data_IF_754811282102
#
_entry.id   IF_754811282102
#
_cell.length_a   1.000
_cell.length_b   1.000
_cell.length_c   1.000
_cell.angle_alpha   90.00
_cell.angle_beta   90.00
_cell.angle_gamma   90.00
#
_symmetry.space_group_name_H-M   'P 1'
#
loop_
_entity.id
_entity.type
_entity.pdbx_description
1 polymer ?
#
# COMPACT_ATOMS: atom_id res chain seq x y z
N UNK A 1 10.76 27.68 55.48
CA UNK A 1 11.55 26.61 55.20
C UNK A 1 11.15 25.36 54.28
N UNK A 2 11.70 26.43 53.14
CA UNK A 2 11.25 25.71 51.89
C UNK A 2 12.32 24.02 52.10
N UNK A 3 12.08 22.93 51.36
CA UNK A 3 12.01 21.46 51.56
C UNK A 3 13.03 21.44 49.57
N UNK A 4 14.40 21.39 49.60
CA UNK A 4 14.88 21.23 48.17
C UNK A 4 14.65 19.96 48.39
N UNK A 5 13.78 19.40 46.81
CA UNK A 5 13.87 17.82 46.84
C UNK A 5 15.04 17.70 45.56
N UNK A 6 16.20 16.92 45.94
CA UNK A 6 17.45 16.59 44.94
C UNK A 6 16.84 15.45 44.30
N UNK A 7 16.68 15.37 42.42
CA UNK A 7 16.34 14.60 42.04
C UNK A 7 17.99 13.79 41.76
N UNK A 8 17.49 12.89 41.45
CA UNK A 8 19.13 11.84 41.45
C UNK A 8 19.17 11.21 39.64
N UNK A 9 20.07 11.39 39.42
CA UNK A 9 20.78 11.48 37.52
C UNK A 9 20.48 9.89 37.23
N UNK A 10 20.14 8.90 37.58
CA UNK A 10 20.42 7.81 37.19
C UNK A 10 19.62 7.41 36.04
N UNK A 11 18.52 7.47 35.61
CA UNK A 11 17.49 7.42 34.68
C UNK A 11 18.25 7.30 33.42
N UNK A 12 18.77 8.26 32.75
CA UNK A 12 19.21 8.73 31.16
C UNK A 12 20.28 7.85 30.62
N UNK A 13 20.98 7.15 31.69
CA UNK A 13 22.07 5.83 31.03
C UNK A 13 21.79 4.95 31.01
N UNK A 14 20.40 4.08 31.67
CA UNK A 14 19.64 3.23 31.60
C UNK A 14 19.00 2.87 29.98
N UNK A 15 18.49 4.22 29.85
CA UNK A 15 17.61 4.31 28.37
C UNK A 15 18.88 4.43 26.97
N UNK A 16 20.28 4.65 27.14
CA UNK A 16 21.42 4.81 26.23
C UNK A 16 21.00 3.44 25.83
N UNK A 17 21.58 2.54 27.32
CA UNK A 17 22.75 1.29 26.90
C UNK A 17 20.98 0.12 25.72
N UNK A 18 20.23 0.63 26.56
CA UNK A 18 18.99 -0.18 25.66
C UNK A 18 18.95 0.03 24.34
N UNK A 19 19.34 1.21 23.77
CA UNK A 19 18.77 1.60 22.46
C UNK A 19 20.28 1.10 21.83
N UNK A 20 21.56 0.67 22.25
CA UNK A 20 22.53 0.62 21.77
C UNK A 20 22.62 -1.02 21.72
N UNK A 21 22.28 -1.91 22.47
CA UNK A 21 21.67 -2.96 22.36
C UNK A 21 20.84 -3.64 21.08
N UNK A 22 19.77 -2.46 20.76
CA UNK A 22 18.99 -2.97 19.45
C UNK A 22 19.72 -2.46 18.09
N UNK A 23 20.51 -1.65 17.87
CA UNK A 23 21.65 -1.76 16.68
C UNK A 23 22.71 -2.95 16.86
N UNK A 24 22.72 -3.80 17.45
CA UNK A 24 23.69 -4.35 17.31
C UNK A 24 23.02 -6.10 16.91
N UNK A 25 21.58 -5.55 17.10
CA UNK A 25 20.80 -7.35 16.89
C UNK A 25 20.94 -7.55 14.78
N UNK A 26 22.05 -8.20 14.05
CA UNK A 26 21.97 -8.38 12.72
C UNK A 26 20.58 -8.93 12.28
N UNK A 27 20.26 -8.58 11.03
CA UNK A 27 18.82 -9.19 10.13
C UNK A 27 18.96 -10.85 10.56
N UNK A 28 18.43 -11.38 11.06
CA UNK A 28 17.92 -12.63 10.88
C UNK A 28 18.03 -13.01 9.19
N UNK A 29 18.77 -13.85 8.59
CA UNK A 29 18.07 -14.29 7.56
C UNK A 29 16.77 -14.79 6.83
N UNK A 30 16.43 -14.16 5.68
CA UNK A 30 14.93 -14.87 5.14
C UNK A 30 14.72 -16.25 5.07
N UNK A 31 14.00 -17.02 5.74
CA UNK A 31 13.33 -18.66 5.73
C UNK A 31 13.65 -19.28 4.21
N UNK A 32 14.39 -19.99 3.58
CA UNK A 32 14.32 -20.67 2.98
C UNK A 32 12.85 -21.72 2.63
N UNK A 33 12.10 -21.95 1.94
CA UNK A 33 11.39 -23.48 0.88
C UNK A 33 10.09 -23.39 2.02
N UNK A 34 9.01 -22.78 1.09
CA UNK A 34 8.13 -24.37 1.50
C UNK A 34 7.19 -23.88 -0.19
N UNK A 35 7.21 -25.47 -1.07
CA UNK A 35 7.17 -25.39 -2.17
C UNK A 35 5.73 -25.46 -2.61
N UNK A 36 5.29 -25.21 -3.51
CA UNK A 36 4.11 -25.63 -4.41
C UNK A 36 2.42 -25.43 -4.13
N UNK A 37 1.98 -24.94 -4.69
CA UNK A 37 0.67 -25.69 -5.10
C UNK A 37 0.68 -24.68 -6.82
N UNK A 38 -0.14 -25.10 -7.25
CA UNK A 38 -0.83 -25.14 -8.67
C UNK A 38 -2.33 -24.77 -8.69
N UNK A 39 -2.33 -23.86 -9.18
CA UNK A 39 -3.85 -23.59 -9.64
C UNK A 39 -4.12 -22.54 -11.04
N UNK A 40 -4.24 -23.17 -12.27
CA UNK A 40 -4.19 -23.00 -13.86
C UNK A 40 -5.88 -22.43 -13.22
N UNK A 41 -6.59 -21.25 -13.81
CA UNK A 41 -7.82 -20.89 -14.09
C UNK A 41 -7.71 -20.96 -15.90
N UNK A 42 -7.62 -21.40 -16.78
CA UNK A 42 -7.55 -21.86 -17.97
C UNK A 42 -8.91 -21.62 -18.33
N UNK A 43 -8.82 -20.00 -18.88
CA UNK A 43 -10.01 -19.13 -19.53
C UNK A 43 -10.46 -19.98 -20.85
N UNK A 44 -11.46 -20.79 -21.00
CA UNK A 44 -12.19 -21.10 -22.13
C UNK A 44 -12.00 -19.60 -22.98
N UNK A 45 -11.69 -20.10 -24.26
CA UNK A 45 -12.23 -19.16 -25.40
C UNK A 45 -12.71 -20.05 -26.47
N UNK A 46 -14.21 -19.96 -26.58
CA UNK A 46 -14.76 -20.60 -27.56
C UNK A 46 -14.71 -20.24 -28.70
N UNK A 47 -13.55 -20.86 -29.55
CA UNK A 47 -13.00 -20.98 -30.57
C UNK A 47 -14.22 -21.83 -31.64
N UNK A 48 -15.11 -21.95 -32.14
CA UNK A 48 -16.21 -22.62 -32.81
C UNK A 48 -15.36 -22.80 -34.22
N UNK A 49 -14.87 -24.06 -34.18
CA UNK A 49 -14.70 -24.11 -35.96
C UNK A 49 -14.79 -25.76 -36.88
N UNK A 50 -16.41 -25.88 -37.13
CA UNK A 50 -16.34 -26.65 -37.93
C UNK A 50 -15.56 -27.36 -39.14
N UNK A 51 -15.03 -28.05 -38.94
CA UNK A 51 -14.97 -28.72 -40.22
C UNK A 51 -14.57 -30.12 -40.52
N UNK A 52 -16.15 -30.50 -40.61
CA UNK A 52 -16.12 -31.88 -41.30
C UNK A 52 -15.75 -32.21 -41.86
N UNK A 53 -14.14 -33.09 -42.32
CA UNK A 53 -13.79 -33.80 -43.05
C UNK A 53 -13.63 -35.00 -42.91
N UNK A 54 -14.67 -36.12 -43.74
CA UNK A 54 -14.43 -37.42 -43.88
C UNK A 54 -13.35 -38.19 -43.99
N UNK A 55 -13.48 -39.17 -43.64
CA UNK A 55 -12.83 -40.36 -44.65
C UNK A 55 -12.55 -41.37 -44.19
N UNK A 56 -13.01 -42.83 -44.37
CA UNK A 56 -12.28 -43.93 -44.74
C UNK A 56 -11.86 -44.73 -44.06
N UNK A 57 -11.94 -46.60 -43.32
CA UNK A 57 -11.93 -47.35 -43.60
C UNK A 57 -10.30 -47.66 -43.57
N UNK A 58 -9.67 -48.52 -42.52
CA UNK A 58 -9.00 -49.95 -43.06
C UNK A 58 -7.88 -50.37 -42.02
N UNK A 59 -8.46 -51.20 -41.05
CA UNK A 59 -7.22 -52.36 -40.85
C UNK A 59 -6.34 -52.53 -42.14
N UNK A 60 -5.10 -52.84 -42.28
CA UNK A 60 -3.48 -53.00 -42.92
C UNK A 60 -3.12 -52.97 -41.94
N UNK A 61 -2.44 -54.64 -42.38
CA UNK A 61 -0.91 -54.74 -41.54
C UNK A 61 0.35 -54.16 -42.02
N UNK A 62 0.99 -53.75 -41.08
CA UNK A 62 2.43 -53.96 -40.83
C UNK A 62 3.50 -53.60 -42.58
N UNK A 63 4.16 -52.53 -42.39
CA UNK A 63 5.21 -52.89 -43.14
C UNK A 63 6.30 -51.81 -42.47
N UNK A 64 7.65 -52.02 -42.58
CA UNK A 64 8.75 -51.49 -41.83
C UNK A 64 8.74 -50.16 -42.76
N UNK A 65 8.49 -49.31 -43.04
CA UNK A 65 8.58 -48.28 -43.85
C UNK A 65 9.95 -47.29 -43.13
N UNK A 66 10.92 -46.91 -44.11
CA UNK A 66 12.02 -46.22 -43.95
C UNK A 66 11.34 -44.73 -43.80
N UNK A 67 11.59 -44.46 -42.24
CA UNK A 67 11.31 -43.29 -41.77
C UNK A 67 11.41 -41.77 -42.37
N UNK A 68 11.92 -41.77 -43.36
CA UNK A 68 12.51 -40.20 -43.71
C UNK A 68 11.96 -38.79 -43.05
N UNK A 69 12.85 -38.13 -42.77
CA UNK A 69 11.95 -36.70 -41.97
C UNK A 69 11.44 -36.09 -42.83
N UNK A 70 10.14 -35.76 -42.48
CA UNK A 70 9.13 -34.74 -43.33
C UNK A 70 9.53 -33.84 -43.20
N UNK A 71 10.78 -32.96 -44.22
CA UNK A 71 11.14 -31.43 -43.55
C UNK A 71 9.93 -31.03 -44.66
N UNK A 72 9.14 -30.55 -43.31
CA UNK A 72 7.90 -29.43 -43.70
C UNK A 72 8.98 -28.05 -44.29
N UNK A 73 8.02 -27.68 -45.30
CA UNK A 73 9.10 -26.53 -46.14
C UNK A 73 8.63 -25.38 -44.94
N UNK A 74 9.77 -24.59 -44.66
CA UNK A 74 9.86 -23.44 -43.70
C UNK A 74 9.05 -22.36 -44.22
N UNK A 75 8.43 -22.15 -45.26
CA UNK A 75 7.68 -21.12 -45.62
C UNK A 75 6.61 -20.53 -44.70
N UNK A 76 5.76 -21.50 -43.91
CA UNK A 76 4.96 -21.20 -43.29
C UNK A 76 5.26 -20.30 -41.50
N UNK A 77 6.55 -20.32 -41.32
CA UNK A 77 7.23 -20.09 -40.30
C UNK A 77 7.93 -18.49 -40.44
N UNK A 78 8.26 -18.32 -41.84
CA UNK A 78 8.61 -16.50 -41.98
C UNK A 78 7.29 -15.79 -42.01
N UNK A 79 6.07 -16.50 -43.10
CA UNK A 79 4.84 -15.46 -42.76
C UNK A 79 4.36 -15.58 -41.46
N UNK A 80 3.95 -16.44 -40.55
CA UNK A 80 4.08 -16.15 -38.85
C UNK A 80 4.95 -15.37 -37.97
N UNK A 81 5.90 -14.89 -38.65
CA UNK A 81 7.24 -13.96 -38.05
C UNK A 81 6.89 -12.87 -38.46
N UNK A 82 6.34 -12.67 -39.82
CA UNK A 82 5.79 -10.96 -40.65
C UNK A 82 4.46 -10.73 -39.88
N UNK A 83 3.45 -11.88 -39.75
CA UNK A 83 2.30 -11.10 -39.19
C UNK A 83 2.50 -10.99 -37.61
N UNK A 84 3.19 -11.80 -36.41
CA UNK A 84 3.40 -11.21 -35.11
C UNK A 84 4.62 -9.76 -35.18
N UNK A 85 5.50 -9.70 -36.24
CA UNK A 85 6.00 -8.29 -36.49
C UNK A 85 5.09 -7.46 -36.74
N UNK A 86 4.42 -7.54 -37.37
CA UNK A 86 3.44 -6.35 -37.76
C UNK A 86 2.09 -5.83 -36.60
N UNK A 87 1.80 -7.16 -36.10
CA UNK A 87 1.34 -6.77 -34.98
C UNK A 87 2.08 -6.21 -33.77
N UNK A 88 2.99 -6.25 -33.34
CA UNK A 88 3.92 -5.37 -32.51
C UNK A 88 4.31 -4.89 -32.70
N UNK A 89 3.81 -3.57 -34.18
CA UNK A 89 4.88 -2.82 -34.55
C UNK A 89 6.49 -2.14 -34.77
N UNK A 90 6.84 -3.91 -34.72
CA UNK A 90 8.17 -3.60 -35.22
C UNK A 90 8.79 -2.57 -36.43
N UNK A 91 9.97 -1.83 -36.44
CA UNK A 91 10.34 -0.64 -37.05
C UNK A 91 11.03 -2.28 -38.48
N UNK A 92 10.98 -1.32 -39.78
CA UNK A 92 11.65 -2.35 -41.00
C UNK A 92 12.85 -2.79 -40.68
N UNK A 93 13.86 -2.34 -40.17
CA UNK A 93 15.25 -3.42 -39.60
C UNK A 93 14.48 -4.09 -38.82
N UNK A 94 14.18 -4.07 -37.44
CA UNK A 94 13.44 -5.34 -36.94
C UNK A 94 13.05 -6.23 -37.23
N UNK A 95 12.31 -5.69 -38.37
CA UNK A 95 11.43 -7.17 -39.14
C UNK A 95 12.57 -7.87 -40.18
N UNK A 96 13.40 -7.20 -40.91
CA UNK A 96 14.29 -7.86 -41.62
C UNK A 96 15.28 -8.75 -40.28
N UNK A 97 15.76 -8.47 -38.85
CA UNK A 97 16.11 -9.05 -38.33
C UNK A 97 15.12 -10.38 -38.15
N UNK A 98 13.81 -10.25 -37.89
CA UNK A 98 13.24 -11.55 -37.42
C UNK A 98 13.16 -11.99 -38.60
N UNK A 99 13.15 -11.84 -39.60
CA UNK A 99 13.69 -12.82 -40.79
C UNK A 99 14.71 -13.44 -41.36
N UNK A 100 15.33 -12.95 -41.27
CA UNK A 100 16.66 -13.08 -41.08
C UNK A 100 16.77 -14.30 -39.63
N UNK A 101 16.50 -14.67 -38.49
CA UNK A 101 16.07 -15.42 -37.96
C UNK A 101 15.89 -16.51 -38.27
N UNK A 102 14.33 -16.01 -38.79
CA UNK A 102 13.17 -17.30 -39.34
C UNK A 102 14.03 -18.32 -40.27
N UNK A 103 14.99 -17.57 -41.02
CA UNK A 103 16.24 -18.55 -41.73
C UNK A 103 16.99 -19.55 -41.29
N UNK A 104 17.44 -19.21 -40.25
CA UNK A 104 18.25 -19.64 -39.48
C UNK A 104 18.10 -21.15 -39.27
N UNK A 105 19.09 -22.08 -39.19
CA UNK A 105 19.17 -23.33 -38.57
C UNK A 105 18.65 -23.27 -36.43
N UNK A 106 17.70 -24.07 -36.32
CA UNK A 106 17.65 -24.08 -34.81
C UNK A 106 19.32 -24.17 -34.09
N UNK A 107 19.97 -24.71 -34.27
CA UNK A 107 21.39 -24.51 -33.57
C UNK A 107 21.58 -22.88 -33.31
N UNK A 108 21.59 -22.41 -34.55
CA UNK A 108 21.96 -20.98 -34.58
C UNK A 108 21.19 -19.76 -33.84
N UNK A 109 19.57 -20.25 -33.82
CA UNK A 109 18.52 -19.40 -33.86
C UNK A 109 18.87 -19.58 -31.67
N UNK A 110 19.34 -20.55 -31.50
CA UNK A 110 19.06 -20.89 -30.05
C UNK A 110 21.01 -20.36 -29.64
N UNK A 111 21.53 -19.80 -30.23
CA UNK A 111 22.91 -19.33 -29.84
C UNK A 111 22.75 -17.64 -30.07
N UNK A 112 21.73 -17.53 -31.49
CA UNK A 112 21.48 -16.07 -30.80
C UNK A 112 20.64 -15.31 -29.88
N UNK A 113 19.91 -16.29 -29.64
CA UNK A 113 18.84 -15.95 -28.21
C UNK A 113 19.58 -16.30 -27.02
N UNK A 114 20.51 -17.28 -26.60
CA UNK A 114 21.49 -16.95 -25.88
C UNK A 114 22.44 -15.80 -25.95
N UNK A 115 23.11 -15.23 -26.87
CA UNK A 115 23.71 -14.03 -27.13
C UNK A 115 22.72 -12.99 -26.74
N UNK A 116 21.71 -12.73 -27.15
CA UNK A 116 21.12 -11.49 -26.87
C UNK A 116 20.91 -11.43 -25.26
N UNK A 117 19.84 -12.84 -24.82
CA UNK A 117 20.12 -12.65 -23.13
C UNK A 117 21.17 -12.03 -22.28
N UNK A 118 22.04 -12.92 -22.92
CA UNK A 118 23.54 -11.82 -22.16
C UNK A 118 23.71 -10.38 -22.41
N UNK A 119 23.09 -9.79 -24.02
CA UNK A 119 23.37 -8.70 -23.91
C UNK A 119 22.39 -7.79 -23.02
N UNK A 120 21.31 -8.55 -23.32
CA UNK A 120 20.51 -7.83 -22.04
C UNK A 120 20.05 -7.62 -20.40
N UNK A 121 21.26 -8.64 -19.69
CA UNK A 121 21.52 -8.82 -18.84
C UNK A 121 22.86 -7.94 -18.55
N UNK A 122 23.35 -7.57 -18.95
CA UNK A 122 24.10 -6.71 -19.52
C UNK A 122 23.99 -5.25 -19.50
N UNK A 123 23.15 -5.00 -20.20
CA UNK A 123 22.25 -3.67 -20.08
C UNK A 123 21.20 -3.42 -19.02
N UNK A 124 20.72 -4.66 -18.31
CA UNK A 124 19.88 -4.01 -17.47
C UNK A 124 20.54 -3.90 -15.93
N UNK A 125 21.85 -4.62 -16.19
CA UNK A 125 23.11 -4.55 -14.67
C UNK A 125 23.44 -2.95 -14.65
N UNK A 126 23.69 -2.38 -16.41
CA UNK A 126 23.99 -1.35 -16.33
C UNK A 126 22.94 0.10 -15.86
N UNK A 127 21.37 -0.57 -16.06
CA UNK A 127 20.69 0.49 -15.54
C UNK A 127 20.19 0.28 -13.95
N UNK A 128 20.62 -0.79 -13.53
CA UNK A 128 20.32 -1.02 -12.42
C UNK A 128 21.47 -0.16 -10.99
N UNK A 129 23.04 -0.35 -11.77
CA UNK A 129 23.83 0.44 -11.41
C UNK A 129 23.71 1.77 -11.58
N UNK A 130 23.34 2.89 -12.55
CA UNK A 130 23.17 3.97 -13.16
C UNK A 130 21.74 4.49 -12.52
N UNK A 131 21.02 3.48 -11.86
CA UNK A 131 19.97 4.56 -11.18
C UNK A 131 20.43 4.47 -9.89
N UNK A 132 20.75 6.28 -9.76
CA UNK A 132 20.80 6.77 -8.20
C UNK A 132 20.01 6.06 -7.23
N UNK A 133 20.63 6.00 -5.95
CA UNK A 133 19.61 5.69 -5.36
C UNK A 133 17.84 7.01 -5.14
N UNK A 134 16.73 6.17 -5.38
CA UNK A 134 15.64 7.28 -5.04
C UNK A 134 16.23 8.37 -4.41
N UNK A 135 16.11 9.80 -4.59
CA UNK A 135 16.00 11.01 -3.30
C UNK A 135 14.24 11.15 -3.85
N UNK A 136 13.57 11.57 -2.93
CA UNK A 136 12.53 12.26 -2.95
C UNK A 136 12.99 13.38 -2.96
N UNK A 137 12.66 14.23 -3.78
CA UNK A 137 12.84 15.86 -4.09
C UNK A 137 12.14 16.67 -2.54
N UNK A 138 13.35 17.99 -2.73
CA UNK A 138 13.08 18.45 -1.24
C UNK A 138 11.89 18.69 -0.76
N UNK A 139 11.11 19.37 -2.12
CA UNK A 139 9.63 20.08 -2.20
C UNK A 139 8.84 18.71 -1.22
N UNK A 140 8.66 17.96 -2.19
CA UNK A 140 7.85 16.53 -1.80
C UNK A 140 7.61 16.14 -0.54
N UNK A 141 9.30 16.30 -0.07
CA UNK A 141 9.59 15.47 1.11
C UNK A 141 8.92 16.59 2.15
N UNK A 142 9.30 17.58 1.87
CA UNK A 142 8.62 19.01 2.79
C UNK A 142 6.96 18.45 2.64
N UNK A 143 6.19 18.24 1.40
CA UNK A 143 4.68 18.32 1.66
C UNK A 143 4.60 17.11 2.43
N UNK A 144 5.36 16.07 1.70
CA UNK A 144 5.13 14.66 2.77
C UNK A 144 4.88 14.77 4.60
N UNK A 145 6.24 15.62 4.68
CA UNK A 145 5.74 16.14 6.03
C UNK A 145 5.12 17.13 6.92
N UNK A 146 4.29 17.76 5.44
CA UNK A 146 3.31 18.68 6.21
C UNK A 146 2.01 18.03 6.29
N UNK A 147 1.70 17.39 5.34
CA UNK A 147 0.46 16.52 4.95
C UNK A 147 0.46 15.06 5.82
N UNK A 148 1.43 14.54 6.14
CA UNK A 148 1.57 12.73 6.67
C UNK A 148 0.95 13.63 8.30
N UNK A 149 1.35 14.36 9.05
CA UNK A 149 0.72 14.42 10.52
C UNK A 149 -0.29 14.79 10.35
N UNK A 150 -0.77 15.70 9.48
CA UNK A 150 -2.33 16.62 9.37
C UNK A 150 -3.59 15.15 9.18
N UNK A 151 -3.31 14.02 8.27
CA UNK A 151 -4.19 12.95 7.92
C UNK A 151 -3.41 11.82 8.83
N UNK A 152 -2.49 11.58 9.57
CA UNK A 152 -2.19 11.29 10.80
C UNK A 152 -3.19 11.57 12.53
N UNK A 153 -3.59 12.80 12.34
CA UNK A 153 -4.35 13.45 13.24
C UNK A 153 -5.69 13.27 13.19
N UNK A 154 -6.06 13.35 11.76
CA UNK A 154 -7.39 13.27 11.50
C UNK A 154 -8.01 12.13 12.07
N UNK A 155 -9.47 12.51 12.62
CA UNK A 155 -10.25 11.77 13.61
C UNK A 155 -10.85 11.05 12.63
N UNK A 156 -11.25 11.06 11.05
CA UNK A 156 -12.23 10.89 10.46
C UNK A 156 -11.27 9.17 9.47
N UNK A 157 -9.50 8.36 9.88
CA UNK A 157 -9.47 7.65 9.17
C UNK A 157 -9.37 6.67 10.12
N UNK A 158 -10.72 5.82 9.86
CA UNK A 158 -10.75 4.46 10.98
C UNK A 158 -10.27 3.05 10.57
N UNK A 159 -8.41 3.70 9.91
CA UNK A 159 -7.81 2.84 10.18
C UNK A 159 -6.42 2.26 10.54
N UNK A 160 -6.30 3.36 11.69
CA UNK A 160 -5.72 3.61 12.68
C UNK A 160 -5.97 2.83 14.05
N UNK A 161 -6.39 1.41 13.40
CA UNK A 161 -6.73 0.29 14.73
C UNK A 161 -5.58 -0.83 14.74
N UNK A 162 -4.82 -0.37 15.91
CA UNK A 162 -3.73 -1.26 16.53
C UNK A 162 -2.57 -0.65 17.50
N UNK A 163 -2.33 -1.26 18.06
CA UNK A 163 -0.90 -0.93 19.42
C UNK A 163 -0.03 -0.36 18.41
N UNK A 164 0.82 -1.15 17.47
CA UNK A 164 1.72 -1.06 16.36
C UNK A 164 1.61 0.56 15.49
N UNK A 165 0.93 0.92 15.49
CA UNK A 165 0.28 2.32 14.64
C UNK A 165 0.49 3.25 15.66
N UNK A 166 -0.53 3.16 16.76
CA UNK A 166 -0.16 3.96 18.00
C UNK A 166 1.44 4.57 18.24
N UNK A 167 2.36 3.46 18.53
CA UNK A 167 3.32 3.27 18.56
C UNK A 167 4.24 3.84 18.03
N UNK A 168 3.75 4.16 16.11
CA UNK A 168 4.46 5.01 14.94
C UNK A 168 4.37 6.30 15.48
N UNK A 169 2.52 6.66 15.45
CA UNK A 169 2.19 8.35 15.72
C UNK A 169 3.06 8.66 16.59
N UNK A 170 3.31 7.96 17.90
CA UNK A 170 4.11 8.36 18.84
C UNK A 170 4.97 8.82 18.44
N UNK A 171 5.83 8.20 17.68
CA UNK A 171 7.32 8.13 17.14
C UNK A 171 7.49 9.20 16.32
N UNK A 172 6.74 9.70 15.27
CA UNK A 172 6.40 10.13 13.81
C UNK A 172 6.25 11.50 15.27
N UNK A 173 5.65 11.91 15.84
CA UNK A 173 4.83 13.46 16.91
C UNK A 173 6.49 13.77 16.81
N UNK A 174 6.90 12.59 17.98
CA UNK A 174 8.66 13.04 18.72
C UNK A 174 9.26 13.70 17.91
N UNK A 175 9.48 12.79 16.65
CA UNK A 175 10.38 13.03 15.29
C UNK A 175 10.29 14.74 14.88
N UNK A 176 9.16 15.17 14.52
CA UNK A 176 8.51 16.26 13.71
C UNK A 176 8.36 17.28 15.12
N UNK A 177 8.86 17.19 16.32
CA UNK A 177 9.43 18.33 17.20
C UNK A 177 10.26 19.63 16.82
N UNK A 178 10.66 19.61 15.43
CA UNK A 178 12.17 20.31 15.35
C UNK A 178 11.76 21.07 14.03
N UNK A 179 10.37 21.04 13.40
CA UNK A 179 9.81 22.04 12.01
C UNK A 179 8.54 21.91 11.61
N UNK A 180 8.12 21.00 12.18
CA UNK A 180 6.77 21.30 12.20
C UNK A 180 5.41 22.37 12.20
N UNK A 181 4.89 23.20 11.65
CA UNK A 181 3.76 24.25 12.65
C UNK A 181 2.75 23.45 12.76
N UNK A 182 3.28 22.39 13.18
CA UNK A 182 1.91 21.51 13.86
C UNK A 182 1.84 22.07 15.18
N UNK A 183 0.91 22.80 15.30
CA UNK A 183 0.52 23.20 16.83
C UNK A 183 -0.35 22.88 17.67
N UNK A 184 -0.01 22.06 18.64
CA UNK A 184 -0.67 21.44 19.70
C UNK A 184 -2.50 22.14 20.24
N UNK A 185 -3.58 22.03 19.26
CA UNK A 185 -4.35 22.74 19.69
C UNK A 185 -5.06 21.66 21.19
N UNK A 186 -6.27 22.32 21.22
CA UNK A 186 -7.29 22.21 22.68
C UNK A 186 -8.14 20.83 22.11
N UNK A 187 -8.31 21.29 21.11
CA UNK A 187 -9.47 19.95 20.45
C UNK A 187 -8.15 18.81 20.58
N UNK A 188 -7.23 18.52 19.56
CA UNK A 188 -5.99 17.54 19.71
C UNK A 188 -6.12 16.91 21.31
N UNK A 189 -5.85 18.10 21.89
CA UNK A 189 -5.48 17.54 24.07
C UNK A 189 -6.98 16.56 23.83
N UNK A 190 -8.08 16.88 23.95
CA UNK A 190 -9.10 16.68 24.34
C UNK A 190 -9.78 15.46 23.98
N UNK A 191 -9.08 15.12 22.50
CA UNK A 191 -9.20 14.16 21.97
C UNK A 191 -8.20 12.60 22.40
N UNK A 192 -7.11 13.43 22.34
CA UNK A 192 -6.14 12.07 23.17
C UNK A 192 -6.70 11.77 24.58
N UNK A 193 -7.32 12.62 25.28
CA UNK A 193 -7.41 12.55 26.91
C UNK A 193 -8.77 11.98 26.89
N UNK A 194 -9.89 11.78 25.59
CA UNK A 194 -10.62 10.49 26.06
C UNK A 194 -9.87 9.60 25.48
N UNK A 195 -8.92 9.11 24.58
CA UNK A 195 -7.87 7.97 23.73
C UNK A 195 -7.71 7.43 25.62
N UNK A 196 -6.55 8.48 26.30
CA UNK A 196 -6.06 7.79 27.31
C UNK A 196 -7.21 7.10 28.16
N UNK A 197 -8.64 8.08 29.11
CA UNK A 197 -9.22 7.71 29.35
C UNK A 197 -10.15 6.39 28.97
N UNK A 198 -10.40 6.20 28.04
CA UNK A 198 -10.80 5.03 27.40
C UNK A 198 -9.45 3.58 27.66
N UNK A 199 -8.38 4.08 27.45
CA UNK A 199 -7.43 2.93 27.38
C UNK A 199 -7.20 2.27 28.73
N UNK A 200 -7.10 3.43 29.66
CA UNK A 200 -6.85 3.16 31.06
C UNK A 200 -8.01 2.18 31.83
N UNK A 201 -9.02 2.36 31.05
CA UNK A 201 -10.20 1.29 31.20
C UNK A 201 -10.61 -0.50 30.65
N UNK A 202 -9.88 0.05 29.21
CA UNK A 202 -10.26 -1.01 28.84
C UNK A 202 -9.08 -1.11 27.65
N UNK A 203 -7.47 -1.58 27.97
CA UNK A 203 -6.66 -1.91 26.93
C UNK A 203 -7.17 -3.02 26.31
N UNK A 204 -6.77 -3.46 25.14
CA UNK A 204 -7.13 -4.80 24.12
C UNK A 204 -7.58 -4.19 22.54
N UNK A 205 -7.86 -5.39 22.23
CA UNK A 205 -8.52 -5.14 21.06
C UNK A 205 -9.82 -4.22 20.85
N UNK A 206 -10.72 -4.16 22.08
CA UNK A 206 -11.81 -3.60 21.45
C UNK A 206 -11.91 -2.49 21.58
N UNK A 207 -10.72 -1.75 22.07
CA UNK A 207 -10.03 -0.23 22.33
C UNK A 207 -11.18 0.80 21.79
N UNK A 208 -11.22 0.34 20.37
CA UNK A 208 -11.66 1.75 19.31
C UNK A 208 -13.36 1.43 19.77
N UNK A 209 -13.88 0.04 19.20
CA UNK A 209 -15.38 0.41 19.79
C UNK A 209 -15.63 0.92 20.90
N UNK A 210 -14.81 1.33 22.11
CA UNK A 210 -14.95 2.01 23.55
C UNK A 210 -15.20 2.90 23.05
N UNK A 211 -14.03 3.40 22.09
CA UNK A 211 -13.98 5.10 21.99
C UNK A 211 -15.40 5.51 20.93
N UNK A 212 -15.97 4.84 20.15
CA UNK A 212 -16.80 4.99 19.63
C UNK A 212 -18.29 4.79 20.30
N UNK A 213 -18.66 3.99 21.36
CA UNK A 213 -19.52 3.80 22.29
C UNK A 213 -19.38 5.17 23.17
N UNK A 214 -18.17 5.49 23.69
CA UNK A 214 -18.35 6.92 24.97
C UNK A 214 -18.56 8.18 24.02
N UNK A 215 -18.00 8.37 22.93
CA UNK A 215 -17.87 9.23 21.84
C UNK A 215 -19.85 9.36 21.44
N UNK A 216 -20.39 8.34 20.85
CA UNK A 216 -21.69 7.77 20.83
C UNK A 216 -22.53 8.39 22.53
N UNK A 217 -21.97 8.57 23.71
CA UNK A 217 -22.58 8.78 24.54
C UNK A 217 -22.37 10.07 24.94
N UNK A 218 -21.16 10.48 24.87
CA UNK A 218 -21.27 11.71 24.87
C UNK A 218 -22.67 13.09 23.27
N UNK A 219 -22.40 12.31 22.67
CA UNK A 219 -23.44 12.82 21.76
C UNK A 219 -24.72 12.98 22.02
N UNK A 220 -24.79 11.67 22.52
CA UNK A 220 -26.20 11.29 23.09
C UNK A 220 -26.50 12.21 24.41
N UNK A 221 -25.91 11.87 25.45
CA UNK A 221 -25.85 13.44 26.08
C UNK A 221 -26.33 14.54 25.57
N UNK A 222 -25.95 15.24 24.69
CA UNK A 222 -25.49 16.37 24.28
C UNK A 222 -26.70 16.68 23.20
N UNK A 223 -27.47 15.68 23.08
CA UNK A 223 -28.20 15.81 21.88
C UNK A 223 -28.16 16.78 20.40
N UNK A 224 -26.95 16.31 20.25
CA UNK A 224 -26.16 17.52 18.97
C UNK A 224 -26.00 18.97 19.54
N UNK A 225 -26.24 19.00 20.17
CA UNK A 225 -26.17 20.58 20.96
C UNK A 225 -24.15 20.68 21.08
N UNK A 226 -24.07 21.58 19.88
CA UNK A 226 -22.30 21.53 19.80
C UNK A 226 -21.53 21.99 20.99
N UNK A 227 -22.28 23.08 21.66
CA UNK A 227 -21.93 23.57 23.29
C UNK A 227 -22.01 22.57 24.06
N UNK A 228 -22.54 21.91 24.27
CA UNK A 228 -22.76 20.80 25.39
C UNK A 228 -21.72 19.43 24.80
N UNK A 229 -21.14 19.01 23.56
CA UNK A 229 -20.47 18.39 23.29
C UNK A 229 -18.25 19.13 23.68
N UNK A 230 -18.62 20.54 23.63
CA UNK A 230 -16.98 21.11 23.88
C UNK A 230 -17.44 21.41 25.31
N UNK A 231 -18.26 21.28 26.19
CA UNK A 231 -17.65 21.52 27.51
C UNK A 231 -17.59 20.20 28.23
N UNK A 232 -18.44 19.21 27.66
CA UNK A 232 -18.32 17.40 27.70
C UNK A 232 -16.30 17.30 27.74
N UNK A 233 -16.16 17.44 26.43
CA UNK A 233 -14.63 17.66 25.90
C UNK A 233 -14.00 18.71 27.42
N UNK A 234 -14.14 19.95 27.23
CA UNK A 234 -13.46 20.41 28.35
C UNK A 234 -13.39 19.66 29.74
N UNK A 235 -14.30 18.76 30.32
CA UNK A 235 -14.31 18.38 31.65
C UNK A 235 -13.57 17.21 31.72
N UNK A 236 -13.49 16.04 29.98
CA UNK A 236 -12.32 15.20 30.04
C UNK A 236 -10.90 15.81 30.15
N UNK A 237 -10.32 16.75 29.12
CA UNK A 237 -9.57 17.25 29.28
C UNK A 237 -9.20 18.00 30.56
N UNK A 238 -9.71 18.54 31.73
CA UNK A 238 -9.56 19.01 32.44
C UNK A 238 -8.93 17.54 33.39
N UNK A 239 -10.30 16.70 33.78
CA UNK A 239 -9.85 15.44 34.29
C UNK A 239 -8.66 14.88 34.29
N UNK A 240 -7.70 14.85 32.64
CA UNK A 240 -6.80 14.07 32.11
C UNK A 240 -5.85 14.67 32.78
N UNK A 241 -5.39 16.38 32.56
CA UNK A 241 -4.81 17.06 32.81
C UNK A 241 -4.45 17.21 34.50
N UNK A 242 -5.62 17.11 35.54
CA UNK A 242 -5.02 16.65 36.87
C UNK A 242 -4.49 15.35 37.45
N UNK A 243 -4.79 14.33 36.37
CA UNK A 243 -4.19 12.79 36.51
C UNK A 243 -2.68 12.62 35.81
N UNK A 244 -2.69 13.27 34.99
CA UNK A 244 -1.31 12.95 33.80
C UNK A 244 -0.37 14.32 33.25
N UNK A 245 -0.91 15.71 33.86
CA UNK A 245 -0.68 16.70 33.22
C UNK A 245 0.51 17.16 34.09
N UNK A 246 1.93 18.08 33.77
CA UNK A 246 3.00 18.60 34.56
C UNK A 246 2.26 19.52 34.61
N UNK A 247 2.46 20.65 35.86
CA UNK A 247 1.72 22.03 35.79
C UNK A 247 1.84 23.11 34.58
N UNK A 248 2.89 22.89 33.82
CA UNK A 248 3.83 24.09 33.54
C UNK A 248 3.20 24.87 32.05
N UNK A 249 1.89 23.94 31.24
CA UNK A 249 1.82 24.56 30.06
C UNK A 249 0.60 24.95 30.06
N UNK A 250 0.34 26.27 29.65
CA UNK A 250 -0.76 26.88 28.78
C UNK A 250 -0.89 26.86 27.82
N UNK A 251 -2.35 26.65 27.23
CA UNK A 251 -2.14 25.85 26.08
C UNK A 251 -3.05 27.78 25.71
N UNK A 252 -2.47 28.00 24.20
CA UNK A 252 -3.58 29.15 23.64
C UNK A 252 -4.65 28.93 23.39
N UNK A 253 -5.65 29.05 24.00
CA UNK A 253 -7.50 29.09 23.33
C UNK A 253 -7.43 29.47 22.09
N UNK A 254 -6.63 30.44 21.28
CA UNK A 254 -7.02 30.89 20.52
C UNK A 254 -7.26 30.13 18.66
N UNK A 255 -8.49 29.56 17.95
CA UNK A 255 -7.97 29.54 16.96
C UNK A 255 -7.83 28.43 16.40
N UNK A 256 -9.12 27.46 16.06
CA UNK A 256 -8.52 26.57 14.98
C UNK A 256 -7.44 26.55 14.05
N UNK A 257 -6.63 25.74 13.38
CA UNK A 257 -5.75 26.40 12.45
C UNK A 257 -6.44 26.29 11.36
N UNK A 258 -6.68 27.19 10.46
CA UNK A 258 -7.15 26.86 8.95
C UNK A 258 -6.96 26.01 8.57
N UNK A 259 -5.77 25.88 8.51
CA UNK A 259 -5.16 24.27 7.73
C UNK A 259 -6.29 23.37 8.26
N UNK A 260 -6.81 23.12 9.74
CA UNK A 260 -7.24 21.92 10.16
C UNK A 260 -8.72 21.61 9.60
N UNK A 261 -8.84 23.06 9.56
CA UNK A 261 -10.64 22.72 8.65
C UNK A 261 -10.42 22.51 7.60
N UNK A 262 -9.37 22.89 6.50
CA UNK A 262 -8.56 22.30 5.10
C UNK A 262 -9.41 21.25 5.03
N UNK A 263 -8.26 20.35 6.00
CA UNK A 263 -7.96 19.04 5.76
C UNK A 263 -9.54 18.03 6.42
N UNK A 264 -9.81 18.72 7.08
CA UNK A 264 -11.34 18.08 7.34
C UNK A 264 -12.36 18.18 6.48
N UNK A 265 -12.38 19.42 5.78
CA UNK A 265 -13.25 19.41 4.65
C UNK A 265 -12.73 18.66 3.13
N UNK A 266 -11.85 18.61 2.70
CA UNK A 266 -11.37 17.63 1.84
C UNK A 266 -11.84 16.13 2.17
N UNK A 267 -11.81 15.55 3.57
CA UNK A 267 -12.21 14.10 3.85
C UNK A 267 -13.72 14.42 3.80
N UNK A 268 -14.42 15.23 4.11
CA UNK A 268 -15.60 15.17 3.80
C UNK A 268 -16.72 15.44 2.28
N UNK A 269 -15.95 15.89 1.81
CA UNK A 269 -15.47 15.75 0.52
C UNK A 269 -15.51 14.71 -0.33
N UNK A 270 -14.47 13.87 -0.23
CA UNK A 270 -14.39 12.40 -0.69
C UNK A 270 -15.21 11.46 -0.25
N UNK A 271 -16.11 11.59 1.38
CA UNK A 271 -17.22 10.84 2.08
C UNK A 271 -17.92 10.84 1.02
N UNK A 272 -18.59 12.73 0.72
CA UNK A 272 -19.66 12.60 -0.17
C UNK A 272 -19.69 12.30 -1.86
N UNK A 273 -18.66 12.36 -2.76
CA UNK A 273 -18.30 11.72 -3.60
C UNK A 273 -18.61 10.56 -3.69
N UNK A 274 -18.31 9.29 -2.55
CA UNK A 274 -18.22 7.70 -2.48
C UNK A 274 -19.70 7.35 -2.60
N UNK A 275 -20.93 8.61 -1.53
CA UNK A 275 -22.20 7.71 -1.73
C UNK A 275 -23.02 8.13 -3.01
N UNK A 276 -22.35 8.98 -3.86
CA UNK A 276 -22.67 9.06 -5.37
C UNK A 276 -22.94 7.68 -6.30
N UNK A 277 -21.78 7.08 -5.82
CA UNK A 277 -21.37 6.29 -7.64
C UNK A 277 -21.82 4.58 -6.93
N UNK A 278 -22.51 4.51 -5.53
CA UNK A 278 -23.49 2.83 -5.33
C UNK A 278 -24.45 3.05 -6.06
N UNK A 279 -25.46 4.35 -6.66
CA UNK A 279 -26.86 3.78 -6.39
C UNK A 279 -27.44 3.76 -7.74
N UNK A 280 -26.38 3.63 -8.78
CA UNK A 280 -26.98 2.67 -10.72
C UNK A 280 -26.19 2.13 -10.80
N UNK A 281 -27.28 0.80 -10.22
CA UNK A 281 -27.23 -0.67 -11.53
C UNK A 281 -28.18 -1.39 -10.76
N UNK A 282 -29.30 -1.28 -10.55
CA UNK A 282 -30.50 -2.15 -10.34
C UNK A 282 -31.86 -1.05 -10.78
N UNK A 283 -31.75 -1.80 -12.68
CA UNK A 283 -33.09 -1.40 -13.07
C UNK A 283 -33.03 -2.11 -14.48
N UNK A 284 -33.08 -3.70 -14.89
CA UNK A 284 -33.57 -3.74 -15.86
C UNK A 284 -33.57 -5.39 -16.00
N UNK A 285 -34.82 -6.19 -15.69
CA UNK A 285 -35.06 -7.22 -16.02
C UNK A 285 -36.67 -7.64 -15.84
N UNK A 286 -37.09 -6.87 -16.50
CA UNK A 286 -38.82 -7.25 -16.71
C UNK A 286 -39.20 -8.29 -17.79
N UNK A 287 -39.20 -9.68 -17.50
CA UNK A 287 -40.61 -10.18 -17.84
C UNK A 287 -40.73 -10.17 -19.32
N UNK A 288 -40.31 -11.27 -20.08
CA UNK A 288 -40.95 -11.95 -20.92
C UNK A 288 -41.72 -13.02 -20.83
N UNK A 289 -42.83 -12.87 -21.00
CA UNK A 289 -44.27 -13.84 -20.84
C UNK A 289 -44.03 -14.29 -22.78
#
# INVERSE_FOLDING_TARGET
MPSSRASTPESDDEFRKTLDAMAQSSPVAPPQGLAKRNHRTMTQDDGSSDNENNNMSGETEQTPADTRPVVLPNQNIIAVAQRCASRKRLCVDQVAMVESFAKDNVAVREIKIFCHLVALENKVDKLVTAKAAYQVSPDLNKNILNYAPAILLSSKIMVYKGQATTDVLLAILKKTDKGTKCSVNVVLCARVALMRSVYLKHPGTNFWDKVDDRLAKIRKQAKGDASKIVKAFRQLLKADRKTHGVDDYELDEEAVDDFQQQVDDVIDMDAATSVVSGQGNAAASSDGE
#
